data_IF_603363534766
#
_entry.id   IF_603363534766
#
_cell.length_a   1.000
_cell.length_b   1.000
_cell.length_c   1.000
_cell.angle_alpha   90.00
_cell.angle_beta   90.00
_cell.angle_gamma   90.00
#
_symmetry.space_group_name_H-M   'P 1'
#
loop_
_entity.id
_entity.type
_entity.pdbx_description
1 polymer ?
#
# COMPACT_ATOMS: atom_id res chain seq x y z
N UNK A 1 -3.98 -15.89 12.27
CA UNK A 1 -3.19 -16.56 11.35
C UNK A 1 -1.91 -17.78 11.65
N UNK A 2 -1.89 -17.54 12.97
CA UNK A 2 -0.99 -18.76 13.38
C UNK A 2 -1.34 -19.39 14.01
N UNK A 3 -2.85 -19.37 14.73
CA UNK A 3 -3.54 -20.53 15.25
C UNK A 3 -4.21 -21.14 14.80
N UNK A 4 -3.79 -21.69 13.45
CA UNK A 4 -4.16 -23.25 12.65
C UNK A 4 -3.35 -23.91 11.94
N UNK A 5 -2.03 -23.70 12.76
CA UNK A 5 -0.60 -24.24 11.76
C UNK A 5 -0.75 -25.64 12.88
N UNK A 6 -1.83 -26.82 12.82
CA UNK A 6 -1.51 -27.72 13.29
C UNK A 6 -0.53 -28.98 13.07
N UNK A 7 0.34 -28.75 12.02
CA UNK A 7 1.81 -29.16 11.96
C UNK A 7 3.11 -28.31 12.09
N UNK A 8 3.61 -27.92 12.68
CA UNK A 8 5.40 -27.97 12.80
C UNK A 8 5.69 -28.29 11.49
N UNK A 9 6.40 -27.28 11.15
CA UNK A 9 7.53 -27.64 9.57
C UNK A 9 6.66 -27.75 8.66
N UNK A 10 6.17 -27.08 8.25
CA UNK A 10 4.95 -27.17 6.94
C UNK A 10 5.31 -25.97 5.86
N UNK A 11 6.03 -25.84 5.63
CA UNK A 11 6.86 -24.98 4.94
C UNK A 11 6.64 -25.74 3.30
N UNK A 12 5.99 -24.84 2.29
CA UNK A 12 5.74 -25.56 0.90
C UNK A 12 5.40 -24.87 0.24
N UNK A 13 5.66 -25.00 -0.92
CA UNK A 13 4.89 -24.26 -2.43
C UNK A 13 3.33 -24.48 -2.40
N UNK A 14 2.90 -22.99 -2.35
CA UNK A 14 1.27 -22.30 -2.19
C UNK A 14 1.00 -22.08 -3.35
N UNK A 15 1.98 -22.19 -4.57
CA UNK A 15 1.09 -21.48 -5.20
C UNK A 15 2.23 -20.79 -6.24
N UNK A 16 1.75 -20.87 -8.08
CA UNK A 16 2.91 -20.65 -8.84
C UNK A 16 1.57 -19.83 -9.87
N UNK A 17 2.44 -18.91 -10.47
CA UNK A 17 1.74 -17.93 -11.41
C UNK A 17 2.81 -17.69 -12.67
N UNK A 18 2.21 -17.54 -13.79
CA UNK A 18 3.23 -17.22 -14.61
C UNK A 18 2.38 -15.99 -15.57
N UNK A 19 2.44 -15.31 -16.18
CA UNK A 19 1.75 -13.94 -16.73
C UNK A 19 3.04 -13.62 -18.38
N UNK A 20 1.77 -13.56 -19.13
CA UNK A 20 2.70 -13.47 -20.30
C UNK A 20 1.87 -12.05 -20.85
N UNK A 21 2.52 -11.23 -21.51
CA UNK A 21 2.21 -10.16 -21.85
C UNK A 21 2.67 -9.53 -22.89
N UNK A 22 2.24 -8.42 -24.06
CA UNK A 22 3.00 -8.11 -24.94
C UNK A 22 2.07 -6.30 -24.41
N UNK A 23 3.10 -5.27 -24.92
CA UNK A 23 3.82 -4.41 -24.65
C UNK A 23 4.47 -3.74 -25.69
N UNK A 24 3.38 -2.68 -26.57
CA UNK A 24 4.30 -1.95 -27.55
C UNK A 24 3.90 0.10 -27.03
N UNK A 25 4.49 0.06 -25.99
CA UNK A 25 4.98 1.33 -25.54
C UNK A 25 6.34 0.70 -24.81
N UNK A 26 7.08 1.71 -24.29
CA UNK A 26 8.06 2.32 -23.62
C UNK A 26 7.19 3.12 -22.35
N UNK A 27 7.96 2.67 -20.88
CA UNK A 27 7.78 2.88 -19.70
C UNK A 27 7.80 4.65 -20.18
N UNK A 28 6.64 5.56 -19.70
CA UNK A 28 6.91 6.89 -19.47
C UNK A 28 7.44 7.90 -18.54
N UNK A 29 8.46 7.96 -18.56
CA UNK A 29 8.81 8.92 -17.25
C UNK A 29 7.87 9.77 -16.77
N UNK A 30 7.06 9.55 -15.49
CA UNK A 30 6.45 10.53 -14.99
C UNK A 30 6.95 11.64 -14.08
N UNK A 31 7.02 13.14 -14.92
CA UNK A 31 7.26 14.31 -13.85
C UNK A 31 6.15 14.53 -13.23
N UNK A 32 6.34 14.77 -11.72
CA UNK A 32 5.38 15.59 -10.94
C UNK A 32 6.46 16.04 -9.82
N UNK A 33 6.03 17.27 -10.34
CA UNK A 33 6.73 18.24 -8.79
C UNK A 33 8.40 18.33 -9.34
N UNK A 34 9.31 17.47 -8.63
CA UNK A 34 10.78 17.52 -8.79
C UNK A 34 11.09 15.86 -8.57
N UNK A 35 9.72 15.14 -8.53
CA UNK A 35 10.07 13.54 -8.34
C UNK A 35 10.02 12.96 -10.00
N UNK A 36 10.72 11.91 -9.69
CA UNK A 36 10.58 10.65 -10.76
C UNK A 36 10.27 9.98 -10.35
N UNK A 37 9.15 9.48 -11.07
CA UNK A 37 8.49 8.59 -11.33
C UNK A 37 8.32 7.32 -12.70
N UNK A 38 8.15 5.68 -12.58
CA UNK A 38 7.90 5.54 -14.01
C UNK A 38 6.77 4.96 -13.99
N UNK A 39 5.66 4.85 -14.97
CA UNK A 39 4.53 4.90 -15.08
C UNK A 39 4.15 3.99 -16.65
N UNK A 40 3.61 2.85 -16.19
CA UNK A 40 3.31 2.32 -17.50
C UNK A 40 1.87 1.75 -17.27
N UNK A 41 0.71 1.41 -18.29
CA UNK A 41 -0.68 1.14 -18.46
C UNK A 41 -0.48 -0.40 -17.65
N UNK A 42 -0.02 -1.23 -17.70
CA UNK A 42 0.02 -2.47 -17.19
C UNK A 42 0.82 -2.70 -15.55
N UNK A 43 1.47 -1.44 -14.95
CA UNK A 43 2.25 -1.21 -13.73
C UNK A 43 1.32 -1.26 -12.78
N UNK A 44 0.11 -1.21 -12.56
CA UNK A 44 -0.80 -0.84 -11.53
C UNK A 44 -1.03 -1.85 -10.51
N UNK A 45 -0.35 -1.02 -9.20
CA UNK A 45 0.27 -2.22 -7.95
C UNK A 45 0.16 -3.39 -8.20
N UNK A 46 1.76 -3.48 -9.22
CA UNK A 46 2.82 -4.48 -9.51
C UNK A 46 3.66 -4.53 -8.79
N UNK A 47 3.53 -4.11 -7.07
CA UNK A 47 4.79 -4.60 -6.30
C UNK A 47 6.22 -3.74 -7.04
N UNK A 48 5.96 -3.03 -8.07
CA UNK A 48 7.32 -2.18 -8.19
C UNK A 48 7.70 -3.21 -9.97
N UNK A 49 6.77 -3.75 -10.49
CA UNK A 49 7.80 -4.57 -11.54
C UNK A 49 7.19 -3.53 -12.84
N UNK A 50 7.78 -3.27 -13.63
CA UNK A 50 8.40 -2.26 -14.60
C UNK A 50 8.21 -3.83 -16.49
N UNK A 51 7.13 -3.63 -17.20
CA UNK A 51 7.27 -4.47 -18.17
C UNK A 51 8.24 -3.55 -19.45
N UNK A 52 8.46 -4.73 -20.07
CA UNK A 52 9.79 -4.09 -21.24
C UNK A 52 8.92 -3.65 -22.17
N UNK A 53 9.24 -3.18 -23.26
CA UNK A 53 8.62 -3.26 -24.83
C UNK A 53 8.55 -4.31 -25.50
N UNK A 54 7.48 -5.16 -26.00
CA UNK A 54 7.24 -6.12 -26.29
C UNK A 54 6.92 -7.24 -25.91
N UNK A 55 7.59 -8.55 -25.67
CA UNK A 55 6.93 -9.91 -25.52
C UNK A 55 7.80 -9.86 -23.85
N UNK A 56 6.74 -9.90 -22.97
CA UNK A 56 6.98 -10.29 -21.37
C UNK A 56 6.49 -11.82 -21.10
N UNK A 57 7.28 -12.25 -20.18
CA UNK A 57 6.99 -13.37 -19.21
C UNK A 57 7.90 -13.38 -17.66
N UNK A 58 6.77 -13.81 -17.13
CA UNK A 58 6.76 -13.10 -15.85
C UNK A 58 6.57 -14.42 -14.79
N UNK A 59 7.13 -15.23 -13.94
CA UNK A 59 7.10 -16.12 -13.21
C UNK A 59 6.94 -15.60 -11.65
N UNK A 60 6.20 -16.12 -10.96
CA UNK A 60 6.32 -16.45 -9.37
C UNK A 60 6.12 -17.23 -8.53
N UNK A 61 6.88 -17.58 -7.79
CA UNK A 61 6.50 -18.97 -6.95
C UNK A 61 6.44 -18.49 -5.46
N UNK A 62 5.02 -19.11 -4.80
CA UNK A 62 5.11 -18.45 -4.16
C UNK A 62 5.02 -19.70 -2.31
N UNK A 63 5.57 -19.32 -1.56
CA UNK A 63 6.36 -20.13 -0.86
C UNK A 63 6.15 -19.78 0.63
N UNK A 64 5.44 -20.55 1.53
CA UNK A 64 5.17 -20.03 2.96
C UNK A 64 4.77 -21.42 3.62
N UNK A 65 5.16 -20.95 5.10
CA UNK A 65 4.31 -22.34 6.37
C UNK A 65 5.14 -22.04 7.29
N UNK A 66 4.66 -22.16 8.56
CA UNK A 66 5.17 -22.21 10.06
C UNK A 66 6.35 -23.25 9.80
N UNK A 67 7.42 -22.98 10.97
CA UNK A 67 8.52 -23.59 10.94
C UNK A 67 7.97 -24.46 12.08
N UNK A 68 8.20 -23.03 13.44
CA UNK A 68 7.52 -23.97 15.03
C UNK A 68 6.13 -23.49 15.23
N UNK A 69 5.27 -23.62 15.99
CA UNK A 69 4.29 -22.87 16.38
C UNK A 69 4.00 -21.30 16.45
N UNK A 70 5.53 -20.75 16.68
CA UNK A 70 5.54 -19.29 16.87
C UNK A 70 6.27 -18.70 16.00
N UNK A 71 6.69 -19.08 15.05
CA UNK A 71 7.28 -18.68 13.27
C UNK A 71 7.19 -19.35 12.36
N UNK A 72 6.63 -18.14 11.86
CA UNK A 72 6.18 -18.50 10.08
C UNK A 72 6.74 -17.68 9.27
N UNK A 73 6.93 -18.14 7.84
CA UNK A 73 7.97 -17.57 6.66
C UNK A 73 6.99 -17.55 5.83
N UNK A 74 7.39 -16.60 4.56
CA UNK A 74 7.37 -16.57 3.70
C UNK A 74 8.20 -16.20 2.55
N UNK A 75 8.45 -16.54 1.43
CA UNK A 75 9.05 -16.59 0.12
C UNK A 75 8.64 -16.45 -0.79
N UNK A 76 8.55 -15.12 -2.06
CA UNK A 76 7.62 -14.87 -3.20
C UNK A 76 9.11 -14.61 -4.37
N UNK A 77 10.17 -15.28 -5.13
CA UNK A 77 10.72 -15.59 -6.02
C UNK A 77 10.15 -14.44 -7.43
N UNK A 78 10.38 -13.97 -8.00
CA UNK A 78 10.08 -13.66 -9.30
C UNK A 78 11.05 -13.65 -9.91
N UNK A 79 10.75 -14.49 -11.47
CA UNK A 79 11.94 -14.74 -12.63
C UNK A 79 11.00 -13.46 -13.93
N UNK A 80 12.11 -12.34 -14.42
CA UNK A 80 10.94 -12.11 -15.65
C UNK A 80 11.95 -11.93 -16.81
N UNK A 81 11.32 -12.17 -17.33
CA UNK A 81 11.86 -12.55 -19.11
C UNK A 81 11.19 -10.97 -20.32
N UNK A 82 12.37 -10.43 -20.62
CA UNK A 82 11.87 -9.52 -21.69
C UNK A 82 13.23 -9.27 -22.76
N UNK A 83 12.84 -8.97 -23.74
CA UNK A 83 13.61 -8.65 -24.79
C UNK A 83 14.71 -8.12 -24.74
N UNK A 84 14.53 -7.11 -23.70
CA UNK A 84 15.67 -5.44 -23.57
C UNK A 84 16.67 -6.12 -22.70
N UNK A 85 16.22 -6.91 -21.33
CA UNK A 85 16.99 -7.26 -20.60
C UNK A 85 17.34 -8.16 -20.14
N UNK A 86 16.72 -9.24 -21.37
CA UNK A 86 17.11 -10.95 -20.84
C UNK A 86 16.79 -11.64 -20.00
N UNK A 87 16.30 -11.45 -19.13
CA UNK A 87 15.98 -12.23 -18.00
C UNK A 87 16.53 -11.78 -16.55
N UNK A 88 15.86 -11.28 -15.38
CA UNK A 88 15.70 -10.76 -14.24
C UNK A 88 14.97 -12.06 -13.02
N UNK A 89 15.75 -11.50 -11.96
CA UNK A 89 15.22 -12.57 -10.95
C UNK A 89 15.64 -11.60 -9.79
N UNK A 90 14.23 -11.47 -9.05
CA UNK A 90 14.00 -10.15 -7.87
C UNK A 90 13.05 -11.12 -6.75
N UNK A 91 12.99 -10.64 -5.84
CA UNK A 91 12.47 -11.28 -4.21
C UNK A 91 11.32 -10.30 -4.34
N UNK A 92 10.34 -10.53 -4.50
CA UNK A 92 8.71 -9.38 -4.29
C UNK A 92 9.00 -9.84 -2.98
N UNK A 93 8.61 -10.91 -2.16
CA UNK A 93 8.74 -11.30 -0.42
C UNK A 93 9.53 -12.02 -0.03
N UNK A 94 10.23 -11.71 1.63
CA UNK A 94 10.96 -12.07 1.55
C UNK A 94 11.02 -12.05 3.36
N UNK A 95 10.14 -12.91 3.87
CA UNK A 95 9.80 -12.69 5.32
C UNK A 95 10.03 -13.28 6.51
N UNK A 96 9.80 -13.09 7.93
CA UNK A 96 9.49 -13.58 9.22
C UNK A 96 8.56 -13.09 10.04
N UNK A 97 7.42 -14.05 10.60
CA UNK A 97 6.66 -13.57 11.24
C UNK A 97 6.25 -14.38 12.67
N UNK A 98 6.29 -13.50 13.95
CA UNK A 98 6.14 -14.17 15.61
C UNK A 98 5.05 -13.37 15.91
N UNK A 99 5.35 -13.40 17.01
CA UNK A 99 3.92 -12.61 17.83
C UNK A 99 4.71 -12.80 19.63
N UNK A 100 4.41 -11.96 20.23
CA UNK A 100 4.98 -11.53 21.66
C UNK A 100 3.65 -11.23 22.01
N UNK A 101 2.76 -11.54 23.10
CA UNK A 101 1.49 -11.79 23.40
C UNK A 101 0.40 -11.56 22.62
N UNK A 102 -0.35 -10.40 22.65
CA UNK A 102 -1.18 -9.98 21.73
C UNK A 102 -0.74 -9.22 20.12
N UNK A 103 0.35 -8.93 20.28
CA UNK A 103 1.00 -8.14 19.06
C UNK A 103 1.56 -9.34 18.46
N UNK A 104 1.36 -9.17 17.02
CA UNK A 104 2.53 -9.90 15.79
C UNK A 104 3.53 -9.09 15.16
N UNK A 105 4.59 -9.84 14.78
CA UNK A 105 5.90 -9.16 14.52
C UNK A 105 6.39 -9.21 13.59
N UNK A 106 6.78 -8.60 12.09
CA UNK A 106 7.05 -9.30 11.06
C UNK A 106 8.02 -8.59 10.62
N UNK A 107 9.19 -9.02 10.43
CA UNK A 107 10.36 -9.12 9.64
C UNK A 107 10.64 -9.53 8.30
N UNK A 108 11.08 -8.26 7.69
CA UNK A 108 11.56 -9.08 5.73
C UNK A 108 11.04 -8.00 5.17
N UNK A 109 10.67 -8.44 3.65
CA UNK A 109 9.88 -7.47 2.60
C UNK A 109 8.48 -8.71 2.55
N UNK A 110 7.77 -7.81 2.80
CA UNK A 110 6.55 -7.91 2.31
C UNK A 110 5.61 -6.96 1.75
N UNK A 111 4.55 -7.03 1.28
CA UNK A 111 3.08 -6.24 0.48
C UNK A 111 2.88 -5.81 1.59
N UNK A 112 2.23 -4.44 1.83
CA UNK A 112 1.98 -3.67 2.42
C UNK A 112 0.93 -2.72 2.05
N UNK A 113 -0.19 -2.21 2.41
CA UNK A 113 -1.25 -1.43 2.04
C UNK A 113 -2.19 -1.03 2.72
N UNK A 114 -2.32 -0.01 2.65
CA UNK A 114 -3.45 0.46 3.83
C UNK A 114 -4.26 1.66 2.70
N UNK A 115 -5.50 1.63 3.64
CA UNK A 115 -6.65 2.26 2.78
C UNK A 115 -7.87 1.80 2.52
N UNK A 116 -9.10 2.13 1.89
CA UNK A 116 -10.13 1.77 1.81
C UNK A 116 -10.47 1.35 -0.06
N UNK A 117 -9.67 2.10 -0.83
CA UNK A 117 -9.52 2.05 -2.18
C UNK A 117 -9.09 0.63 -2.99
N UNK A 118 -9.59 0.54 -4.20
CA UNK A 118 -9.54 -0.97 -5.02
C UNK A 118 -8.35 -0.10 -6.18
N UNK A 119 -8.46 0.39 -6.85
CA UNK A 119 -7.91 0.39 -7.63
C UNK A 119 -6.70 1.28 -7.17
N UNK A 120 -6.46 1.75 -6.35
CA UNK A 120 -4.91 2.80 -5.50
C UNK A 120 -5.63 3.04 -4.77
N UNK A 121 -4.28 3.21 -3.97
CA UNK A 121 -4.45 3.56 -2.13
C UNK A 121 -3.39 4.96 -2.00
N UNK A 122 -4.41 5.95 -1.68
CA UNK A 122 -3.40 7.35 -1.95
C UNK A 122 -2.71 7.28 -0.91
N UNK A 123 -2.15 6.86 0.15
CA UNK A 123 -0.94 6.81 1.32
C UNK A 123 0.23 6.08 1.03
N UNK A 124 -0.15 4.67 1.16
CA UNK A 124 0.56 3.52 1.01
C UNK A 124 -0.44 2.29 0.14
N UNK A 125 0.32 2.42 -1.20
CA UNK A 125 -0.29 1.02 -1.94
C UNK A 125 0.89 0.01 -1.97
N UNK A 126 0.14 -0.90 -2.81
CA UNK A 126 1.57 -2.15 -3.45
C UNK A 126 1.85 -1.75 -5.04
N UNK A 127 1.77 -0.45 -5.50
CA UNK A 127 2.17 0.23 -6.70
C UNK A 127 3.72 0.13 -6.21
N UNK A 128 4.51 0.31 -5.65
CA UNK A 128 5.96 -0.03 -5.65
C UNK A 128 6.16 -0.89 -4.86
N UNK A 129 7.92 -1.15 -5.29
CA UNK A 129 8.42 -2.76 -4.58
C UNK A 129 8.19 -2.64 -2.89
N UNK A 130 7.92 -3.70 -2.53
CA UNK A 130 7.50 -4.06 -1.27
C UNK A 130 8.83 -3.67 -0.47
N UNK A 131 9.14 -2.70 0.73
CA UNK A 131 10.14 -2.55 1.26
C UNK A 131 10.56 -3.39 2.28
N UNK A 132 11.61 -3.72 2.72
CA UNK A 132 12.58 -4.60 3.70
C UNK A 132 11.82 -3.51 5.24
N UNK A 133 11.06 -4.17 6.01
CA UNK A 133 10.70 -3.29 6.92
C UNK A 133 10.44 -4.45 8.48
N UNK A 134 10.68 -3.84 10.01
CA UNK A 134 9.69 -4.22 10.91
C UNK A 134 8.44 -4.18 11.02
N UNK A 135 7.26 -4.82 11.00
CA UNK A 135 6.11 -4.33 11.27
C UNK A 135 5.53 -4.54 12.39
N UNK A 136 5.00 -3.86 13.31
CA UNK A 136 3.80 -4.52 14.42
C UNK A 136 2.15 -4.43 14.71
N UNK A 137 1.81 -5.06 14.62
CA UNK A 137 -0.08 -5.16 14.78
C UNK A 137 -0.42 -5.74 15.27
N UNK A 138 -1.86 -5.49 15.90
CA UNK A 138 -2.23 -6.36 17.23
C UNK A 138 -3.13 -7.63 16.52
N UNK A 139 -2.38 -8.62 16.64
CA UNK A 139 -3.00 -10.03 16.33
C UNK A 139 -4.31 -10.15 16.03
N UNK A 140 -5.22 -9.77 16.97
CA UNK A 140 -6.75 -9.34 16.93
C UNK A 140 -7.09 -8.04 17.26
N UNK A 141 -8.17 -7.17 17.18
CA UNK A 141 -8.82 -6.12 17.45
C UNK A 141 -8.75 -6.13 19.02
N UNK A 142 -8.26 -5.23 19.75
CA UNK A 142 -8.87 -4.92 21.39
C UNK A 142 -10.37 -4.50 21.45
N UNK A 143 -11.26 -5.59 22.13
CA UNK A 143 -12.43 -4.77 22.13
C UNK A 143 -12.67 -3.82 23.51
N UNK A 144 -13.32 -2.68 23.77
CA UNK A 144 -13.66 -1.78 24.73
C UNK A 144 -15.03 -2.11 24.76
N UNK A 145 -14.89 -3.24 26.26
CA UNK A 145 -16.31 -4.14 26.14
C UNK A 145 -16.91 -3.07 27.76
N UNK A 146 -16.01 -1.52 28.24
CA UNK A 146 -16.60 -1.23 29.12
C UNK A 146 -15.96 -0.08 29.22
N UNK A 147 -16.31 0.77 30.29
CA UNK A 147 -15.45 2.63 30.32
C UNK A 147 -16.06 3.65 29.24
N UNK A 148 -15.47 4.31 29.69
CA UNK A 148 -15.32 5.74 28.91
C UNK A 148 -15.54 5.44 27.33
N UNK A 149 -14.46 4.35 26.84
CA UNK A 149 -14.13 4.09 25.26
C UNK A 149 -14.93 3.19 24.71
N UNK A 150 -15.58 2.35 25.58
CA UNK A 150 -17.23 1.44 25.20
C UNK A 150 -17.35 1.79 23.55
N UNK A 151 -18.31 3.11 23.10
CA UNK A 151 -18.19 3.55 22.01
C UNK A 151 -17.15 3.55 20.90
N UNK A 152 -16.12 3.43 21.32
CA UNK A 152 -15.27 2.38 19.83
C UNK A 152 -15.52 1.28 19.85
N UNK A 153 -16.07 0.61 19.91
CA UNK A 153 -16.12 -0.91 19.92
C UNK A 153 -15.03 -1.51 20.14
N UNK A 154 -14.42 -2.13 18.68
CA UNK A 154 -13.22 -2.23 18.28
C UNK A 154 -11.77 -1.61 18.13
N UNK A 155 -11.14 -1.56 18.51
CA UNK A 155 -9.77 -1.15 17.80
C UNK A 155 -8.67 -2.23 17.06
N UNK A 156 -7.90 -1.80 15.80
CA UNK A 156 -6.55 -2.24 15.28
C UNK A 156 -5.61 -1.51 15.66
N UNK A 157 -4.56 -1.56 15.69
CA UNK A 157 -3.11 -0.97 15.52
C UNK A 157 -2.07 -1.33 15.24
N UNK A 158 -1.54 -1.01 13.61
CA UNK A 158 -0.42 -1.39 12.50
C UNK A 158 0.71 -0.27 13.09
N UNK A 159 1.86 -0.86 12.62
CA UNK A 159 2.75 0.09 12.84
C UNK A 159 3.88 -0.22 12.10
N UNK A 160 4.73 0.45 11.18
CA UNK A 160 5.91 -0.56 10.36
C UNK A 160 6.86 0.60 10.52
N UNK A 161 8.32 0.57 10.27
CA UNK A 161 9.69 1.08 10.40
C UNK A 161 10.38 0.01 9.02
N UNK A 162 10.50 1.17 8.20
CA UNK A 162 11.72 0.66 6.69
C UNK A 162 12.34 1.95 6.53
N UNK A 163 13.41 1.59 5.32
CA UNK A 163 14.54 2.53 5.09
C UNK A 163 14.36 2.47 3.38
N UNK A 164 13.91 3.67 3.26
CA UNK A 164 14.48 3.83 1.74
C UNK A 164 15.65 3.68 1.17
N UNK A 165 15.48 3.49 -0.46
CA UNK A 165 16.67 3.46 -1.48
C UNK A 165 17.53 4.70 -1.05
N UNK A 166 18.85 4.27 -1.26
CA UNK A 166 20.27 4.84 -1.29
C UNK A 166 20.31 5.69 -2.79
N UNK A 167 20.89 6.55 -3.07
CA UNK A 167 21.43 7.42 -4.17
C UNK A 167 20.13 7.83 -4.59
N UNK A 168 19.06 8.46 -3.88
CA UNK A 168 17.86 9.57 -4.61
C UNK A 168 18.49 10.16 -5.12
N UNK A 169 18.28 10.97 -6.43
CA UNK A 169 18.49 11.54 -6.99
C UNK A 169 17.23 12.77 -7.56
N UNK A 170 16.98 13.70 -7.44
CA UNK A 170 16.11 15.02 -7.94
C UNK A 170 15.71 14.97 -9.19
N UNK A 171 14.48 14.65 -10.14
CA UNK A 171 14.42 15.00 -11.40
C UNK A 171 15.24 16.11 -12.20
N UNK A 172 15.55 17.04 -11.21
CA UNK A 172 16.65 18.17 -11.85
C UNK A 172 18.18 17.64 -12.22
N UNK A 173 18.55 16.21 -11.71
CA UNK A 173 19.63 15.85 -11.57
C UNK A 173 20.76 16.44 -10.44
N UNK A 174 20.77 17.44 -9.95
CA UNK A 174 21.81 18.23 -9.55
C UNK A 174 21.58 18.13 -8.36
N UNK A 175 21.11 17.28 -7.17
CA UNK A 175 21.00 17.42 -5.47
C UNK A 175 20.51 15.65 -5.60
N UNK A 176 21.57 15.07 -4.59
CA UNK A 176 21.01 13.81 -4.24
C UNK A 176 19.78 13.83 -2.97
N UNK A 177 19.16 13.31 -3.06
CA UNK A 177 18.50 13.43 -1.15
C UNK A 177 18.88 12.63 0.00
N UNK A 178 18.92 13.21 1.30
CA UNK A 178 18.95 12.05 2.11
C UNK A 178 18.74 10.38 1.96
N UNK A 179 20.32 9.78 1.80
CA UNK A 179 20.27 7.99 1.08
C UNK A 179 19.66 7.32 2.53
N UNK A 180 18.90 6.83 2.30
CA UNK A 180 18.26 5.84 3.32
C UNK A 180 17.61 6.63 4.51
N UNK A 181 16.40 7.50 3.86
CA UNK A 181 15.27 8.25 4.57
C UNK A 181 14.90 7.33 5.32
N UNK A 182 14.10 6.97 6.60
CA UNK A 182 13.53 6.41 7.42
C UNK A 182 11.75 6.31 6.66
N UNK A 183 11.55 5.18 6.59
CA UNK A 183 9.69 4.95 5.83
C UNK A 183 9.02 4.69 7.29
N UNK A 184 8.27 5.38 7.72
CA UNK A 184 7.85 4.93 8.95
C UNK A 184 5.99 5.29 8.51
N UNK A 185 4.95 4.14 9.34
CA UNK A 185 3.69 4.76 9.43
C UNK A 185 3.21 3.99 10.77
N UNK A 186 2.12 5.04 10.95
CA UNK A 186 0.82 3.84 11.65
C UNK A 186 -0.43 4.45 11.29
N UNK A 187 -1.40 3.10 11.60
CA UNK A 187 -2.28 3.15 11.37
C UNK A 187 -3.30 2.42 12.89
N UNK A 188 -4.40 2.99 12.79
CA UNK A 188 -5.54 2.59 13.93
C UNK A 188 -7.01 2.41 12.93
N UNK A 189 -7.38 1.42 13.18
CA UNK A 189 -8.67 1.15 12.89
C UNK A 189 -9.83 0.89 13.66
N UNK A 190 -11.24 2.03 13.82
CA UNK A 190 -11.60 2.14 14.80
C UNK A 190 -12.85 1.51 14.51
N UNK A 191 -13.84 0.08 14.79
CA UNK A 191 -14.92 -0.50 14.61
C UNK A 191 -15.84 -0.48 15.63
N UNK A 192 -16.93 0.80 15.76
CA UNK A 192 -17.74 1.19 16.79
C UNK A 192 -19.27 -0.03 16.61
N UNK A 193 -19.08 -0.31 15.34
CA UNK A 193 -20.30 -1.48 15.06
C UNK A 193 -19.47 -2.65 13.73
N UNK A 194 -19.97 -3.66 13.78
CA UNK A 194 -19.53 -4.89 12.92
C UNK A 194 -19.99 -3.80 11.08
N UNK A 195 -20.99 -3.24 11.21
CA UNK A 195 -20.44 -2.25 9.98
C UNK A 195 -19.52 -1.12 9.75
N UNK A 196 -19.83 -0.37 10.51
CA UNK A 196 -18.73 0.89 10.30
C UNK A 196 -17.50 0.28 10.99
N UNK A 197 -15.93 1.07 9.95
CA UNK A 197 -15.05 1.16 10.09
C UNK A 197 -14.47 2.71 9.79
N UNK A 198 -13.83 3.18 10.76
CA UNK A 198 -12.60 4.22 10.07
C UNK A 198 -11.64 3.80 11.13
N UNK A 199 -10.79 4.77 9.71
CA UNK A 199 -9.17 4.25 9.84
C UNK A 199 -8.76 5.58 9.83
N UNK A 200 -7.18 5.67 10.91
CA UNK A 200 -6.58 6.89 10.93
C UNK A 200 -5.25 6.52 10.53
N UNK A 201 -4.43 7.36 9.64
CA UNK A 201 -3.27 7.22 9.04
C UNK A 201 -2.63 7.72 8.93
N UNK A 202 -1.02 7.72 9.46
CA UNK A 202 -0.43 9.01 9.17
C UNK A 202 1.22 8.02 8.67
N UNK A 203 1.55 8.34 7.64
CA UNK A 203 2.72 8.18 7.03
C UNK A 203 3.96 9.06 6.88
N UNK A 204 5.50 8.82 6.96
CA UNK A 204 6.26 9.94 7.21
C UNK A 204 7.50 8.90 6.48
N UNK A 205 7.94 10.49 5.39
CA UNK A 205 9.78 9.96 5.28
C UNK A 205 10.16 11.11 5.93
N UNK A 206 11.30 10.51 6.24
CA UNK A 206 12.04 10.98 8.01
C UNK A 206 13.72 11.04 7.06
N UNK A 207 14.26 12.15 7.02
CA UNK A 207 15.77 12.49 7.18
C UNK A 207 16.32 12.20 8.66
N UNK A 208 15.47 12.70 10.01
CA UNK A 208 16.01 12.98 11.02
C UNK A 208 14.76 12.14 11.83
N UNK A 209 14.70 11.69 12.63
CA UNK A 209 14.13 11.70 14.07
C UNK A 209 13.91 13.12 14.67
N UNK A 210 13.23 14.17 15.07
CA UNK A 210 12.71 14.67 16.01
C UNK A 210 11.75 14.25 16.92
N UNK A 211 11.77 15.45 17.65
CA UNK A 211 10.15 16.06 18.45
C UNK A 211 9.11 16.41 17.96
N UNK A 212 9.76 16.96 16.90
CA UNK A 212 8.55 18.07 16.50
C UNK A 212 7.64 17.19 15.33
N UNK A 213 8.63 16.35 14.72
CA UNK A 213 7.77 15.48 13.79
C UNK A 213 6.95 14.85 14.87
N UNK A 214 7.78 13.94 15.85
CA UNK A 214 6.57 13.21 16.68
C UNK A 214 5.11 13.53 17.20
N UNK A 215 5.36 15.18 17.47
CA UNK A 215 4.17 15.76 18.08
C UNK A 215 3.12 16.43 17.01
N UNK A 216 4.14 16.53 15.81
CA UNK A 216 3.16 16.96 14.86
C UNK A 216 2.84 18.81 15.24
N UNK A 217 3.73 19.16 15.72
CA UNK A 217 3.85 20.78 15.79
C UNK A 217 4.87 21.12 14.38
N UNK A 218 4.74 22.47 14.67
CA UNK A 218 5.58 23.63 13.86
C UNK A 218 6.91 23.61 14.24
N UNK A 219 8.02 23.21 13.68
CA UNK A 219 9.40 23.45 14.00
C UNK A 219 9.85 24.49 12.85
N UNK A 220 10.43 25.05 13.89
CA UNK A 220 11.81 26.00 13.21
C UNK A 220 11.93 25.94 11.69
N UNK A 221 11.94 27.10 10.66
CA UNK A 221 12.44 26.66 9.61
C UNK A 221 13.15 25.33 8.96
N UNK A 222 14.21 25.44 9.66
CA UNK A 222 15.54 24.53 9.19
C UNK A 222 15.29 23.56 9.70
N UNK A 223 14.26 22.62 10.95
CA UNK A 223 13.38 21.51 11.01
C UNK A 223 12.37 21.06 10.13
N UNK A 224 11.72 22.07 9.12
CA UNK A 224 10.33 21.30 9.20
C UNK A 224 10.93 20.59 7.73
N UNK A 225 12.01 20.94 6.98
CA UNK A 225 12.24 20.46 5.85
C UNK A 225 13.17 18.83 6.07
N UNK A 226 12.98 18.12 7.57
CA UNK A 226 13.76 16.78 7.87
C UNK A 226 12.32 15.85 7.30
N UNK A 227 10.95 15.85 7.24
CA UNK A 227 10.48 15.00 6.78
C UNK A 227 9.15 15.43 5.66
N UNK A 228 8.38 14.75 5.19
CA UNK A 228 7.62 14.69 4.43
C UNK A 228 6.48 13.80 5.18
N UNK A 229 5.10 14.24 5.13
CA UNK A 229 4.03 13.37 6.03
C UNK A 229 2.79 13.19 4.75
N UNK A 230 2.20 12.15 4.83
CA UNK A 230 1.09 12.14 4.41
C UNK A 230 0.32 11.35 5.31
N UNK A 231 -1.17 12.14 5.57
CA UNK A 231 -1.77 11.91 7.01
C UNK A 231 -3.09 11.74 6.37
N UNK A 232 -4.13 11.30 7.14
CA UNK A 232 -5.37 11.38 6.96
C UNK A 232 -6.66 10.44 7.21
N UNK A 233 -7.61 9.63 6.90
CA UNK A 233 -8.45 9.30 7.38
C UNK A 233 -9.09 8.54 6.46
N UNK A 234 -9.67 7.51 6.35
CA UNK A 234 -10.69 7.11 5.65
C UNK A 234 -11.94 6.47 6.39
N UNK A 235 -12.92 5.51 5.86
CA UNK A 235 -14.19 5.04 6.47
C UNK A 235 -14.36 3.70 5.61
N UNK A 236 -15.33 3.11 5.91
CA UNK A 236 -16.65 2.12 5.07
C UNK A 236 -17.53 1.74 6.29
N UNK A 237 -18.49 1.81 5.85
CA UNK A 237 -19.70 1.21 5.88
C UNK A 237 -20.48 0.13 4.94
N UNK A 238 -21.38 -0.93 5.82
CA UNK A 238 -21.83 -1.88 5.11
C UNK A 238 -23.19 -1.60 5.42
N UNK A 239 -24.01 -1.30 4.30
CA UNK A 239 -25.37 -1.47 4.15
C UNK A 239 -25.94 -2.62 3.98
N UNK A 240 -26.91 -3.31 3.84
CA UNK A 240 -27.85 -4.52 3.20
C UNK A 240 -27.26 -4.33 2.11
N UNK A 241 -26.50 -5.41 0.90
CA UNK A 241 -26.47 -5.20 -0.53
C UNK A 241 -25.65 -4.20 -1.02
N UNK A 242 -25.14 -3.06 -0.20
CA UNK A 242 -23.78 -2.26 -1.06
C UNK A 242 -22.87 -1.64 0.44
N UNK A 243 -21.72 -1.58 0.15
CA UNK A 243 -20.75 -1.11 0.69
C UNK A 243 -20.30 -0.23 0.31
N UNK A 244 -20.36 1.32 1.28
CA UNK A 244 -19.52 2.50 0.88
C UNK A 244 -18.52 2.60 1.58
N UNK A 245 -17.45 3.63 0.82
CA UNK A 245 -16.09 3.65 1.38
C UNK A 245 -15.85 5.30 0.91
N UNK A 246 -14.91 5.65 1.56
CA UNK A 246 -13.87 7.23 1.25
C UNK A 246 -12.72 7.22 2.37
N UNK A 247 -11.92 7.74 1.39
CA UNK A 247 -10.61 8.89 1.95
C UNK A 247 -10.40 9.87 1.68
N UNK A 248 -9.59 10.47 2.68
CA UNK A 248 -9.28 11.90 2.37
C UNK A 248 -8.19 11.77 3.56
N UNK A 249 -6.81 12.20 2.84
CA UNK A 249 -5.48 12.76 3.04
C UNK A 249 -5.13 14.23 2.73
N UNK A 250 -4.10 14.45 3.25
CA UNK A 250 -3.24 15.66 2.99
C UNK A 250 -1.74 15.41 3.01
N UNK A 251 -0.91 16.17 2.41
CA UNK A 251 0.65 15.89 2.28
C UNK A 251 1.22 16.76 2.81
N UNK A 252 0.32 17.79 3.13
CA UNK A 252 0.84 19.35 3.80
C UNK A 252 -0.17 19.22 4.96
N UNK A 253 0.31 20.02 6.29
CA UNK A 253 -0.82 20.40 7.07
C UNK A 253 -0.44 22.35 6.99
N UNK A 254 -1.93 22.80 7.17
CA UNK A 254 -2.24 24.27 7.45
C UNK A 254 -2.77 23.90 8.83
N UNK A 255 -1.94 24.55 9.68
CA UNK A 255 -2.24 24.25 11.25
C UNK A 255 -2.25 23.08 11.74
N UNK A 256 -3.37 22.62 12.27
CA UNK A 256 -3.77 21.28 12.30
C UNK A 256 -4.50 20.38 11.51
N UNK A 257 -4.75 20.49 10.30
CA UNK A 257 -5.38 20.48 9.32
C UNK A 257 -4.76 19.95 8.44
N UNK A 258 -5.05 18.49 7.69
CA UNK A 258 -3.93 18.49 6.39
C UNK A 258 -4.15 19.13 5.12
N UNK A 259 -3.62 19.53 4.71
CA UNK A 259 -4.03 20.36 3.07
C UNK A 259 -3.22 19.66 2.09
N UNK A 260 -3.16 20.14 0.83
CA UNK A 260 -3.04 19.71 -0.31
C UNK A 260 -3.83 18.05 -0.49
N UNK A 261 -4.99 18.36 -0.22
CA UNK A 261 -5.71 17.26 -0.29
C UNK A 261 -5.96 16.19 -1.13
N UNK A 262 -5.97 14.54 -1.15
CA UNK A 262 -6.41 13.82 -2.37
C UNK A 262 -7.64 13.06 -1.81
N UNK A 263 -8.56 12.46 -2.56
CA UNK A 263 -9.14 11.85 -2.11
C UNK A 263 -10.17 10.74 -2.88
N UNK A 264 -10.22 9.62 -2.14
CA UNK A 264 -10.95 8.17 -3.10
C UNK A 264 -12.62 8.28 -2.50
N UNK A 265 -13.51 7.77 -3.39
CA UNK A 265 -14.99 7.78 -2.55
C UNK A 265 -15.42 6.52 -3.57
N UNK A 266 -15.65 5.30 -3.03
CA UNK A 266 -16.30 4.05 -3.91
C UNK A 266 -17.65 3.77 -2.79
N UNK A 267 -18.36 2.83 -3.75
CA UNK A 267 -19.25 2.21 -3.57
C UNK A 267 -19.14 0.15 -4.50
N UNK A 268 -19.40 -0.31 -3.27
CA UNK A 268 -19.30 -1.72 -3.63
C UNK A 268 -20.66 -2.45 -3.90
N UNK A 269 -20.95 -3.29 -4.57
CA UNK A 269 -22.17 -4.04 -4.58
C UNK A 269 -21.59 -5.77 -4.84
N UNK A 270 -21.72 -6.07 -3.39
CA UNK A 270 -21.08 -7.69 -3.29
C UNK A 270 -21.87 -8.65 -4.01
N UNK A 271 -23.12 -8.22 -4.46
CA UNK A 271 -24.51 -8.75 -4.62
C UNK A 271 -25.51 -8.52 -6.01
N UNK A 272 -25.32 -8.16 -7.12
CA UNK A 272 -25.88 -7.75 -7.99
C UNK A 272 -27.06 -8.35 -8.53
N UNK A 273 -27.26 -9.60 -8.38
CA UNK A 273 -28.44 -10.68 -8.51
C UNK A 273 -28.67 -11.53 -7.38
N UNK A 274 -29.52 -11.81 -6.94
CA UNK A 274 -29.76 -12.78 -5.94
C UNK A 274 -28.80 -13.90 -5.68
N UNK A 275 -28.47 -14.91 -6.55
CA UNK A 275 -27.82 -15.99 -6.79
C UNK A 275 -26.17 -15.58 -6.41
N UNK A 276 -25.81 -14.29 -6.08
CA UNK A 276 -24.56 -14.06 -6.05
C UNK A 276 -23.11 -13.99 -6.71
N UNK A 277 -23.79 -14.14 -8.22
CA UNK A 277 -23.03 -14.45 -9.25
C UNK A 277 -22.31 -13.28 -9.76
N UNK A 278 -22.94 -12.41 -9.45
CA UNK A 278 -22.26 -11.04 -9.98
C UNK A 278 -22.28 -9.91 -8.87
N UNK A 279 -20.78 -9.28 -8.59
CA UNK A 279 -20.50 -7.91 -8.14
C UNK A 279 -20.11 -6.85 -9.23
N UNK A 280 -20.16 -5.67 -8.50
CA UNK A 280 -20.34 -4.29 -9.15
C UNK A 280 -19.20 -3.61 -8.39
N UNK A 281 -18.09 -2.92 -8.43
CA UNK A 281 -17.48 -1.70 -8.05
C UNK A 281 -17.67 -0.80 -8.73
N UNK A 282 -17.43 0.68 -8.16
CA UNK A 282 -17.50 1.84 -8.33
C UNK A 282 -16.65 2.95 -8.02
N UNK A 283 -15.47 3.42 -8.20
CA UNK A 283 -14.68 3.95 -7.42
C UNK A 283 -14.30 5.51 -8.31
N UNK A 284 -14.35 6.61 -7.91
CA UNK A 284 -13.71 7.68 -8.40
C UNK A 284 -12.26 8.12 -7.49
N UNK A 285 -11.67 9.11 -8.05
CA UNK A 285 -10.42 9.48 -7.05
C UNK A 285 -9.72 10.87 -7.67
N UNK A 286 -9.37 11.79 -6.58
CA UNK A 286 -8.89 12.54 -7.26
C UNK A 286 -7.35 12.76 -6.20
N UNK A 287 -6.44 13.60 -6.51
CA UNK A 287 -5.12 14.02 -6.17
C UNK A 287 -5.34 15.47 -6.76
N UNK A 288 -4.32 16.35 -5.83
CA UNK A 288 -3.68 17.67 -6.53
C UNK A 288 -2.61 17.93 -6.82
N UNK A 289 -2.10 18.95 -7.46
CA UNK A 289 -1.19 19.18 -8.03
C UNK A 289 0.27 18.91 -7.00
N UNK A 290 0.28 19.36 -6.04
CA UNK A 290 1.58 19.16 -5.13
C UNK A 290 1.66 17.56 -4.53
N UNK A 291 0.24 16.92 -4.55
CA UNK A 291 0.41 15.72 -4.05
C UNK A 291 2.09 14.86 -4.74
N UNK A 292 2.71 13.81 -3.71
CA UNK A 292 3.76 13.11 -3.76
C UNK A 292 5.33 14.18 -4.18
N UNK A 293 4.78 15.55 -3.82
CA UNK A 293 5.88 16.26 -4.23
C UNK A 293 6.46 16.63 -3.23
N UNK A 294 7.91 17.25 -3.22
CA UNK A 294 8.52 17.58 -1.76
C UNK A 294 9.33 18.99 -2.21
N UNK A 295 9.61 19.56 -1.72
CA UNK A 295 10.72 20.65 -2.17
C UNK A 295 12.21 20.19 -1.55
N UNK A 296 12.33 19.69 -0.19
CA UNK A 296 13.57 19.00 0.13
C UNK A 296 13.54 17.21 -0.03
N UNK A 297 12.54 16.47 -0.26
CA UNK A 297 12.72 15.40 -0.38
C UNK A 297 12.69 15.43 -2.05
N UNK A 298 13.17 15.58 -2.56
CA UNK A 298 13.30 15.57 -4.17
C UNK A 298 12.54 14.45 -4.83
N UNK A 299 12.94 13.32 -4.54
CA UNK A 299 12.47 12.60 -4.66
C UNK A 299 10.96 12.32 -4.92
N UNK A 300 10.09 12.78 -4.20
CA UNK A 300 8.93 12.70 -3.45
C UNK A 300 8.62 11.19 -2.76
N UNK A 301 8.04 11.04 -2.84
CA UNK A 301 6.55 9.75 -2.31
C UNK A 301 6.81 8.68 -3.10
N UNK A 302 7.88 8.29 -3.49
CA UNK A 302 8.49 7.26 -4.21
C UNK A 302 9.72 6.00 -3.54
N UNK A 303 9.56 4.91 -4.16
CA UNK A 303 10.60 4.10 -3.58
C UNK A 303 11.07 3.25 -4.70
N UNK A 304 12.62 3.24 -5.07
CA UNK A 304 12.88 2.58 -6.27
C UNK A 304 12.34 2.94 -8.05
N UNK A 305 12.08 4.07 -7.88
CA UNK A 305 11.29 5.17 -9.24
C UNK A 305 9.42 4.29 -9.18
N UNK A 306 8.87 3.95 -8.10
CA UNK A 306 7.53 3.53 -8.16
C UNK A 306 6.87 4.79 -7.14
N UNK A 307 5.86 4.79 -7.28
CA UNK A 307 4.92 5.97 -6.04
C UNK A 307 4.78 5.31 -5.17
N UNK A 308 4.97 5.13 -4.23
CA UNK A 308 4.53 4.32 -3.01
C UNK A 308 3.19 4.48 -3.07
N UNK A 309 2.35 5.13 -2.97
CA UNK A 309 0.64 5.74 -2.97
C UNK A 309 0.21 5.06 -4.14
N UNK A 310 -1.07 5.68 -4.90
CA UNK A 310 -1.62 5.68 -5.73
C UNK A 310 -1.04 5.58 -6.97
N UNK A 311 -0.89 5.15 -8.09
CA UNK A 311 -0.44 5.21 -8.94
C UNK A 311 -1.32 5.94 -10.24
N UNK A 312 -2.29 6.70 -9.50
CA UNK A 312 -2.75 8.27 -10.38
C UNK A 312 -1.56 8.90 -10.51
N UNK A 313 -1.21 9.03 -9.45
CA UNK A 313 -0.16 10.55 -9.46
C UNK A 313 -0.63 11.70 -8.83
N UNK A 314 0.17 12.98 -9.12
CA UNK A 314 -0.78 14.36 -8.74
C UNK A 314 -1.31 14.97 -9.95
N UNK A 315 -2.02 15.43 -9.51
CA UNK A 315 -2.91 17.06 -10.83
C UNK A 315 -3.99 15.55 -11.12
N UNK A 316 -4.46 14.81 -11.12
CA UNK A 316 -4.79 13.62 -11.53
C UNK A 316 -6.53 13.22 -11.01
N UNK A 317 -7.49 12.86 -12.09
CA UNK A 317 -8.51 12.28 -11.46
C UNK A 317 -8.89 10.98 -12.23
N UNK A 318 -9.30 9.64 -11.47
CA UNK A 318 -9.62 9.04 -12.02
C UNK A 318 -10.85 7.92 -11.50
N UNK A 319 -11.75 7.43 -12.63
CA UNK A 319 -13.15 7.00 -12.27
C UNK A 319 -12.91 5.38 -13.03
N UNK A 320 -13.15 4.39 -12.30
CA UNK A 320 -12.56 3.38 -11.84
C UNK A 320 -14.06 2.27 -11.65
N UNK A 321 -14.25 1.42 -12.67
CA UNK A 321 -15.43 0.44 -12.54
C UNK A 321 -14.84 -0.98 -12.42
N UNK A 322 -15.70 -1.82 -11.72
CA UNK A 322 -15.02 -3.60 -11.94
C UNK A 322 -16.40 -4.19 -11.56
N UNK A 323 -16.54 -5.08 -12.78
CA UNK A 323 -17.84 -6.00 -12.77
C UNK A 323 -17.29 -7.29 -13.11
N UNK A 324 -17.79 -8.24 -12.17
CA UNK A 324 -17.15 -9.77 -11.87
C UNK A 324 -18.45 -10.53 -11.89
N UNK A 325 -18.29 -12.08 -12.62
CA UNK A 325 -18.86 -12.83 -12.96
C UNK A 325 -18.83 -13.73 -12.46
N UNK A 326 -18.96 -14.83 -11.51
CA UNK A 326 -18.52 -16.30 -10.44
C UNK A 326 -19.16 -16.88 -11.13
N UNK A 327 -18.20 -17.71 -11.38
CA UNK A 327 -18.57 -19.19 -12.99
C UNK A 327 -18.49 -20.26 -11.86
N UNK A 328 -19.52 -20.30 -10.28
CA UNK A 328 -19.60 -21.48 -9.61
C UNK A 328 -17.98 -22.20 -8.92
N UNK A 329 -17.62 -23.65 -9.13
CA UNK A 329 -16.31 -23.96 -8.90
C UNK A 329 -15.13 -23.77 -10.00
N UNK A 330 -15.93 -22.96 -11.36
CA UNK A 330 -14.77 -23.12 -12.50
C UNK A 330 -13.97 -21.58 -12.10
N UNK A 331 -14.24 -20.53 -11.76
CA UNK A 331 -13.66 -19.12 -11.68
C UNK A 331 -14.25 -17.89 -11.85
N UNK A 332 -13.95 -16.87 -12.31
CA UNK A 332 -13.87 -15.68 -12.67
C UNK A 332 -14.07 -15.17 -13.47
N UNK A 333 -14.87 -14.22 -14.03
CA UNK A 333 -14.51 -13.41 -15.22
C UNK A 333 -14.89 -12.16 -14.62
N UNK A 334 -13.67 -11.22 -14.98
CA UNK A 334 -13.71 -9.63 -14.85
C UNK A 334 -13.70 -9.10 -15.90
N UNK A 335 -14.40 -7.71 -15.51
CA UNK A 335 -13.99 -7.15 -16.64
C UNK A 335 -13.81 -5.24 -15.62
N UNK A 336 -12.76 -4.55 -16.28
CA UNK A 336 -12.56 -2.93 -15.30
C UNK A 336 -12.25 -2.39 -16.43
N UNK A 337 -12.31 -0.96 -15.86
CA UNK A 337 -12.53 0.26 -16.56
C UNK A 337 -11.61 1.45 -16.11
#
# INVERSE_FOLDING_TARGET
YLQGAGKINNVKLRGASVDLSYLQQDSAAYKYNNAKAQWQLLNHNNNGYLYGDGFNAVGTLHISGSLNKDLAVGITPRFAWDKDEHGDASLVEGYAKTHLGVWGITAGRQPMSWGVGRAGQLAFGSNATPQTAIKLNLLEPHTFDNGALKFLGKANVNVFASRLEGNRVASSGSALEKNHAAFVGVRVDIMPTDAFTFGLERMSMLKKFNKHWLLGDNADDAEKDNWNDIAGLDFKYRFPGVQVYASLYGEDQAHAFPCENAYNVGMYFPQLVPDGSWDLRVEGAKTNDAWYGHWVLKNGWTYKDAILGDWLGADAKRVYAEVNHYLADVGKLGLSY
#
